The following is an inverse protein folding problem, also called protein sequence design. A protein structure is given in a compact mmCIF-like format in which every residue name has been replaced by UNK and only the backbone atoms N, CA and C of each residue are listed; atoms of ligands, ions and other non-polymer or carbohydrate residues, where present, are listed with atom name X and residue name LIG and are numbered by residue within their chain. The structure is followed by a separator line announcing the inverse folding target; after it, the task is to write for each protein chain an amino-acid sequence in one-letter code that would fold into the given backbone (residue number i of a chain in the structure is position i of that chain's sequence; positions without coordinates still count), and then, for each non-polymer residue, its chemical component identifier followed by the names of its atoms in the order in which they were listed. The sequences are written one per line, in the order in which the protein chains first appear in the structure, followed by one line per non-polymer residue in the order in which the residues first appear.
data_IF_171659129784
#
_entry.id   IF_171659129784
#
_cell.length_a   1.000
_cell.length_b   1.000
_cell.length_c   1.000
_cell.angle_alpha   90.00
_cell.angle_beta   90.00
_cell.angle_gamma   90.00
#
_symmetry.space_group_name_H-M   'P 1'
#
loop_
_entity.id
_entity.type
_entity.pdbx_description
1 polymer ?
#
# COMPACT_ATOMS: atom_id res chain seq x y z
N UNK A 1 -35.65 -54.47 3.21
CA UNK A 1 -36.14 -52.50 2.39
C UNK A 1 -35.14 -52.04 3.83
N UNK A 2 -33.71 -51.51 3.10
CA UNK A 2 -32.63 -50.83 3.68
C UNK A 2 -32.87 -49.75 3.05
N UNK A 3 -33.64 -48.42 3.07
CA UNK A 3 -33.24 -47.56 2.49
C UNK A 3 -32.06 -46.50 3.18
N UNK A 4 -31.22 -46.28 2.06
CA UNK A 4 -30.22 -45.45 2.21
C UNK A 4 -30.62 -43.81 2.68
N UNK A 5 -30.33 -43.26 3.24
CA UNK A 5 -30.02 -41.40 3.49
C UNK A 5 -28.87 -41.25 3.03
N UNK A 6 -28.70 -40.93 1.92
CA UNK A 6 -27.74 -39.88 0.79
C UNK A 6 -27.73 -38.56 1.85
N UNK A 7 -26.87 -38.40 2.96
CA UNK A 7 -26.36 -37.09 3.54
C UNK A 7 -26.05 -36.27 2.06
N UNK A 8 -26.59 -35.18 1.12
CA UNK A 8 -25.94 -34.33 0.38
C UNK A 8 -25.02 -33.56 1.57
N UNK A 9 -23.74 -33.23 1.50
CA UNK A 9 -22.95 -32.35 1.82
C UNK A 9 -23.08 -31.17 0.88
N UNK A 10 -23.78 -29.95 1.86
CA UNK A 10 -23.66 -28.88 0.61
C UNK A 10 -22.63 -27.36 1.38
N UNK A 11 -21.49 -27.93 1.27
CA UNK A 11 -20.38 -27.53 0.94
C UNK A 11 -20.51 -25.93 0.48
N UNK A 12 -21.05 -25.04 1.06
CA UNK A 12 -20.32 -23.88 1.22
C UNK A 12 -19.35 -22.68 -0.16
N UNK A 13 -20.18 -22.58 -0.81
CA UNK A 13 -20.03 -21.30 -1.82
C UNK A 13 -20.17 -19.79 -1.11
N UNK A 14 -20.41 -20.24 0.21
CA UNK A 14 -20.97 -18.97 0.94
C UNK A 14 -19.59 -17.68 1.45
N UNK A 15 -18.17 -18.52 1.23
CA UNK A 15 -17.37 -17.59 1.88
C UNK A 15 -16.53 -16.49 1.35
N UNK A 16 -16.49 -16.98 -0.08
CA UNK A 16 -15.39 -16.07 -1.12
C UNK A 16 -16.40 -15.06 -0.99
N UNK A 17 -17.25 -14.46 -1.40
CA UNK A 17 -18.22 -13.12 -1.96
C UNK A 17 -18.32 -12.39 -0.85
N UNK A 18 -18.18 -12.54 0.71
CA UNK A 18 -18.21 -11.96 1.64
C UNK A 18 -16.83 -10.73 1.76
N UNK A 19 -16.04 -11.17 1.13
CA UNK A 19 -14.73 -10.10 1.01
C UNK A 19 -14.51 -9.25 -0.64
N UNK A 20 -15.27 -9.10 -0.83
CA UNK A 20 -15.72 -8.00 -2.16
C UNK A 20 -16.52 -7.14 -1.56
N UNK A 21 -17.03 -7.16 -0.69
CA UNK A 21 -18.38 -5.92 -0.86
C UNK A 21 -18.14 -4.56 -1.03
N UNK A 22 -18.51 -3.72 -1.86
CA UNK A 22 -18.57 -2.33 -1.96
C UNK A 22 -18.95 -1.88 -1.11
N UNK A 23 -18.37 -1.10 -0.04
CA UNK A 23 -18.80 -0.15 1.13
C UNK A 23 -20.15 0.97 0.11
N UNK A 24 -20.83 1.28 0.77
CA UNK A 24 -22.37 2.23 0.60
C UNK A 24 -21.58 3.73 0.19
N UNK A 25 -20.82 3.95 0.97
CA UNK A 25 -19.78 5.31 0.85
C UNK A 25 -18.43 4.49 1.17
N UNK A 26 -17.58 4.35 0.56
CA UNK A 26 -16.26 3.96 1.27
C UNK A 26 -14.75 5.28 1.79
N UNK A 27 -15.33 6.13 1.05
CA UNK A 27 -14.83 7.65 2.06
C UNK A 27 -14.93 7.29 3.56
N UNK A 28 -16.46 7.57 3.55
CA UNK A 28 -16.76 7.37 4.74
C UNK A 28 -16.62 5.90 6.10
N UNK A 29 -16.51 4.87 5.16
CA UNK A 29 -15.96 3.63 5.51
C UNK A 29 -14.77 3.57 5.94
N UNK A 30 -13.86 4.22 5.08
CA UNK A 30 -11.99 4.43 5.34
C UNK A 30 -11.62 5.41 5.92
N UNK A 31 -12.60 6.25 6.72
CA UNK A 31 -12.07 7.27 7.33
C UNK A 31 -10.99 7.55 8.22
N UNK A 32 -10.92 6.32 8.61
CA UNK A 32 -9.56 5.34 9.81
C UNK A 32 -8.48 5.34 9.21
N UNK A 33 -8.27 5.27 7.96
CA UNK A 33 -7.19 5.29 6.88
C UNK A 33 -7.00 6.20 6.26
N UNK A 34 -7.72 7.56 6.07
CA UNK A 34 -7.43 8.73 5.72
C UNK A 34 -8.39 9.62 6.60
N UNK A 35 -7.71 9.95 7.83
CA UNK A 35 -8.25 11.13 8.86
C UNK A 35 -8.38 12.04 8.94
N UNK A 36 -7.92 12.84 7.49
CA UNK A 36 -8.03 14.24 6.72
C UNK A 36 -8.54 13.97 5.60
N UNK A 37 -9.72 13.15 5.57
CA UNK A 37 -10.46 13.03 4.51
C UNK A 37 -9.60 12.92 3.42
N UNK A 38 -10.75 12.55 2.11
CA UNK A 38 -10.49 12.05 0.78
C UNK A 38 -9.38 13.74 -0.19
N UNK A 39 -8.46 13.06 -0.31
CA UNK A 39 -7.93 13.89 -1.11
C UNK A 39 -8.41 13.80 -3.00
N UNK A 40 -8.30 15.27 -3.38
CA UNK A 40 -8.95 15.66 -4.36
C UNK A 40 -7.35 15.32 -5.52
N UNK A 41 -7.97 14.86 -6.37
CA UNK A 41 -6.85 14.27 -7.51
C UNK A 41 -7.24 15.01 -9.01
N UNK A 42 -6.15 15.51 -9.65
CA UNK A 42 -6.03 16.10 -10.77
C UNK A 42 -6.97 15.01 -11.78
N UNK A 43 -7.19 14.12 -11.75
CA UNK A 43 -7.68 13.23 -12.52
C UNK A 43 -8.78 12.91 -11.63
N UNK A 44 -9.44 12.40 -12.39
CA UNK A 44 -10.70 11.37 -11.29
C UNK A 44 -10.53 10.16 -10.95
N UNK A 45 -10.43 10.05 -9.70
CA UNK A 45 -10.49 8.41 -9.16
C UNK A 45 -11.27 7.95 -8.45
N UNK A 46 -11.57 7.11 -8.26
CA UNK A 46 -12.89 5.98 -7.88
C UNK A 46 -12.29 5.80 -6.14
N UNK A 47 -13.24 5.98 -5.11
CA UNK A 47 -12.76 5.46 -4.01
C UNK A 47 -13.22 4.28 -3.86
N UNK A 48 -12.29 3.05 -3.30
CA UNK A 48 -12.44 1.74 -2.83
C UNK A 48 -11.87 1.69 -1.73
N UNK A 49 -12.68 1.35 -0.80
CA UNK A 49 -12.52 1.00 0.73
C UNK A 49 -12.18 -0.32 1.33
N UNK A 50 -11.01 -0.73 2.00
CA UNK A 50 -10.14 -2.03 2.49
C UNK A 50 -10.34 -2.06 3.47
N UNK A 51 -10.43 -3.44 4.41
CA UNK A 51 -10.27 -3.09 5.78
C UNK A 51 -9.01 -2.44 6.20
N UNK A 52 -8.26 -2.12 5.46
CA UNK A 52 -6.74 -1.97 6.29
C UNK A 52 -6.32 -0.52 5.23
N UNK A 53 -6.96 -0.27 4.27
CA UNK A 53 -6.74 0.70 3.60
C UNK A 53 -7.76 1.38 2.68
N UNK A 54 -7.24 2.79 1.70
CA UNK A 54 -8.22 3.23 1.07
C UNK A 54 -7.36 3.57 -0.04
N UNK A 55 -8.17 3.35 -1.16
CA UNK A 55 -7.59 3.24 -2.31
C UNK A 55 -8.62 4.71 -3.44
N UNK A 56 -8.01 5.48 -3.40
CA UNK A 56 -8.63 6.16 -5.23
C UNK A 56 -8.11 5.88 -6.64
N UNK A 57 -8.55 5.36 -6.86
CA UNK A 57 -8.29 4.04 -8.13
C UNK A 57 -8.34 4.93 -9.61
N UNK A 58 -7.31 5.22 -10.55
CA UNK A 58 -7.77 5.93 -11.98
C UNK A 58 -7.84 4.60 -12.20
N UNK A 59 -8.99 4.64 -13.03
CA UNK A 59 -9.61 3.45 -13.48
C UNK A 59 -9.05 3.46 -15.19
N UNK A 60 -8.76 4.75 -15.83
CA UNK A 60 -8.28 4.65 -17.17
C UNK A 60 -6.84 4.32 -17.45
N UNK A 61 -5.81 4.68 -16.46
CA UNK A 61 -4.89 4.04 -16.23
C UNK A 61 -4.37 2.72 -15.48
N UNK A 62 -5.26 2.07 -14.60
CA UNK A 62 -5.66 0.47 -14.11
C UNK A 62 -4.60 0.57 -12.76
N UNK A 63 -4.23 2.16 -12.35
CA UNK A 63 -3.01 2.16 -11.19
C UNK A 63 -4.02 3.21 -9.96
N UNK A 64 -3.73 3.37 -8.42
CA UNK A 64 -4.24 3.93 -7.59
C UNK A 64 -3.37 5.19 -8.03
N UNK A 65 -4.22 5.93 -8.07
CA UNK A 65 -3.87 7.31 -8.09
C UNK A 65 -3.00 7.83 -6.37
N UNK A 66 -3.87 6.80 -5.49
CA UNK A 66 -3.34 7.13 -4.22
C UNK A 66 -3.78 5.93 -3.54
N UNK A 67 -3.05 5.02 -2.40
CA UNK A 67 -3.62 5.00 -1.20
C UNK A 67 -2.95 5.38 0.19
N UNK A 68 -4.47 5.49 1.12
CA UNK A 68 -4.04 5.79 2.08
C UNK A 68 -4.65 4.35 3.06
N UNK A 69 -3.30 4.36 4.03
CA UNK A 69 -3.58 3.75 5.15
C UNK A 69 -2.99 4.53 6.53
N UNK A 70 -3.68 3.94 7.55
CA UNK A 70 -3.35 4.11 9.29
C UNK A 70 -2.22 3.18 9.69
N UNK A 71 -1.31 3.14 9.77
CA UNK A 71 -0.29 1.86 10.45
C UNK A 71 -0.73 2.51 12.18
N UNK A 72 -1.38 1.11 12.72
CA UNK A 72 -1.19 0.83 13.61
C UNK A 72 0.31 -0.11 14.57
N UNK A 73 0.89 0.47 15.61
CA UNK A 73 1.62 -0.15 16.16
C UNK A 73 1.56 -1.79 16.31
N UNK A 74 0.51 -1.98 16.98
CA UNK A 74 0.39 -3.36 17.33
C UNK A 74 -0.01 -4.19 15.77
N UNK A 75 -0.49 -3.31 14.39
CA UNK A 75 -0.77 -4.22 13.02
C UNK A 75 0.66 -4.04 12.89
N UNK A 76 1.45 -3.08 12.98
CA UNK A 76 3.42 -3.11 12.47
C UNK A 76 4.05 -4.52 12.53
N UNK A 77 3.66 -5.33 13.58
CA UNK A 77 4.02 -6.87 13.24
C UNK A 77 2.89 -8.09 13.47
N UNK A 78 2.30 -7.55 12.63
CA UNK A 78 1.13 -8.63 11.54
C UNK A 78 2.19 -10.19 11.65
N UNK A 79 1.43 -11.35 12.06
CA UNK A 79 2.01 -12.55 12.25
C UNK A 79 1.44 -13.33 10.54
N UNK A 80 0.47 -13.23 10.13
CA UNK A 80 -0.17 -13.88 9.14
C UNK A 80 1.07 -14.24 7.56
N UNK A 81 1.13 -15.64 7.21
CA UNK A 81 2.07 -15.56 6.27
C UNK A 81 1.85 -14.50 4.95
N UNK A 82 2.59 -14.61 4.51
CA UNK A 82 2.56 -13.55 3.14
C UNK A 82 2.49 -15.19 1.65
N UNK A 83 1.36 -14.61 0.96
CA UNK A 83 0.61 -15.57 -0.18
C UNK A 83 0.93 -15.38 -1.16
N UNK A 84 1.86 -14.03 -1.32
CA UNK A 84 2.06 -14.20 -2.91
C UNK A 84 0.54 -14.05 -3.86
N UNK A 85 -0.38 -14.26 -3.13
CA UNK A 85 -1.48 -14.52 -3.79
C UNK A 85 -2.41 -13.28 -4.74
N UNK A 86 -1.59 -12.58 -5.87
CA UNK A 86 -1.90 -11.54 -6.61
C UNK A 86 -3.47 -11.68 -7.28
N UNK A 87 -4.69 -10.80 -7.57
CA UNK A 87 -5.48 -11.34 -7.75
C UNK A 87 -5.81 -9.94 -8.13
N UNK A 88 -7.14 -10.21 -9.51
CA UNK A 88 -7.95 -8.90 -9.65
C UNK A 88 -8.72 -8.55 -8.91
N UNK A 89 -9.00 -7.11 -8.99
CA UNK A 89 -9.90 -6.64 -7.98
C UNK A 89 -11.75 -7.05 -8.37
N UNK A 90 -12.23 -7.76 -7.67
CA UNK A 90 -13.41 -8.06 -8.58
C UNK A 90 -14.65 -6.75 -8.30
N UNK A 91 -14.47 -6.25 -7.34
CA UNK A 91 -15.11 -4.83 -7.08
C UNK A 91 -15.37 -3.71 -8.56
N UNK A 92 -14.31 -4.22 -9.65
CA UNK A 92 -13.72 -2.96 -10.75
C UNK A 92 -14.70 -3.68 -11.94
N UNK A 93 -15.11 -4.90 -11.10
CA UNK A 93 -15.95 -6.28 -12.37
C UNK A 93 -15.42 -6.19 -13.97
N UNK A 94 -13.96 -6.44 -13.43
CA UNK A 94 -13.05 -6.85 -14.65
C UNK A 94 -12.43 -6.05 -15.54
N UNK A 95 -12.99 -4.46 -15.27
CA UNK A 95 -12.02 -3.50 -15.76
C UNK A 95 -10.66 -2.82 -15.38
N UNK A 96 -10.42 -3.59 -14.19
CA UNK A 96 -8.93 -3.38 -13.13
C UNK A 96 -7.93 -3.87 -14.09
N UNK A 97 -6.42 -3.38 -13.57
CA UNK A 97 -5.59 -4.33 -13.72
C UNK A 97 -5.45 -5.72 -13.24
N UNK A 98 -4.85 -7.17 -13.81
CA UNK A 98 -4.76 -8.22 -13.58
C UNK A 98 -3.50 -8.49 -13.30
N UNK A 99 -3.40 -10.02 -12.78
CA UNK A 99 -1.63 -10.13 -12.87
C UNK A 99 -1.38 -10.82 -14.10
N UNK A 100 -2.26 -10.93 -15.00
CA UNK A 100 -1.48 -11.55 -16.35
C UNK A 100 -0.81 -9.99 -17.07
N UNK A 101 -1.70 -8.68 -16.86
CA UNK A 101 -1.17 -7.96 -17.36
C UNK A 101 0.82 -7.23 -17.08
N UNK A 102 1.18 -7.89 -16.04
CA UNK A 102 2.87 -7.97 -15.92
C UNK A 102 3.88 -8.96 -16.15
N UNK A 103 2.90 -10.15 -16.60
CA UNK A 103 3.75 -11.43 -16.92
C UNK A 103 4.40 -10.78 -18.23
N UNK A 104 5.75 -11.01 -17.78
CA UNK A 104 6.92 -10.94 -19.01
C UNK A 104 7.33 -9.43 -19.48
N UNK A 105 6.82 -8.66 -18.47
CA UNK A 105 7.15 -7.16 -18.61
C UNK A 105 8.21 -6.67 -18.22
N UNK A 106 8.95 -7.18 -16.88
CA UNK A 106 10.41 -7.12 -16.40
C UNK A 106 9.86 -5.66 -15.02
N UNK A 107 8.58 -6.21 -14.78
CA UNK A 107 8.06 -4.68 -13.39
C UNK A 107 7.27 -6.10 -12.48
N UNK A 108 7.91 -6.12 -11.51
CA UNK A 108 7.31 -6.33 -9.83
C UNK A 108 6.22 -5.71 -9.54
N UNK A 109 4.79 -6.63 -9.56
CA UNK A 109 3.75 -6.09 -8.68
C UNK A 109 3.81 -5.24 -7.22
N UNK A 110 4.16 -3.96 -7.32
CA UNK A 110 5.06 -3.18 -6.05
C UNK A 110 3.68 -2.90 -5.45
N UNK A 111 3.75 -3.13 -4.21
CA UNK A 111 2.48 -2.69 -3.18
C UNK A 111 2.38 -1.45 -2.83
N UNK A 112 1.33 -0.36 -3.17
CA UNK A 112 1.52 0.67 -2.56
C UNK A 112 1.05 0.47 -0.99
N UNK A 113 0.33 0.30 -0.51
CA UNK A 113 0.05 -0.75 1.24
C UNK A 113 0.92 -1.68 1.45
N UNK A 114 1.98 -1.81 2.16
CA UNK A 114 2.93 -3.19 1.76
C UNK A 114 2.21 -4.40 2.88
N UNK A 115 2.42 -5.57 2.08
CA UNK A 115 2.06 -6.58 2.79
C UNK A 115 2.57 -6.67 4.33
N UNK A 116 3.97 -6.39 4.60
CA UNK A 116 4.30 -6.26 5.55
C UNK A 116 3.52 -5.49 6.43
N UNK A 117 3.30 -4.78 5.98
CA UNK A 117 2.02 -3.29 7.57
C UNK A 117 0.42 -3.92 6.93
N UNK A 118 0.16 -5.12 6.64
CA UNK A 118 -0.92 -5.10 6.50
C UNK A 118 -1.19 -6.78 6.67
N UNK A 119 -0.29 -7.76 7.65
CA UNK A 119 -0.43 -8.87 7.69
C UNK A 119 -0.87 -9.30 9.06
N UNK A 120 -1.89 -8.75 10.06
CA UNK A 120 -2.69 -9.34 10.97
C UNK A 120 -3.56 -9.84 11.23
N UNK A 121 -4.39 -10.05 9.86
CA UNK A 121 -5.08 -10.79 9.75
C UNK A 121 -5.01 -11.86 8.45
N UNK A 122 -5.72 -12.92 8.05
CA UNK A 122 -5.82 -13.10 6.58
C UNK A 122 -6.82 -12.52 5.95
N UNK A 123 -8.00 -11.73 5.90
CA UNK A 123 -8.76 -10.79 5.13
C UNK A 123 -7.86 -9.75 4.67
N UNK A 124 -7.02 -9.03 5.87
CA UNK A 124 -5.84 -7.78 5.37
C UNK A 124 -5.12 -8.34 4.96
N UNK A 125 -4.49 -9.16 4.83
CA UNK A 125 -3.04 -10.08 4.16
C UNK A 125 -4.02 -10.30 2.63
N UNK A 126 -4.84 -11.09 2.34
CA UNK A 126 -5.40 -11.04 1.32
C UNK A 126 -5.62 -9.97 0.01
N UNK A 127 -6.45 -8.70 1.38
CA UNK A 127 -6.97 -7.26 0.19
C UNK A 127 -5.28 -6.97 -0.31
N UNK A 128 -4.33 -7.11 0.84
CA UNK A 128 -3.13 -6.10 0.11
C UNK A 128 -2.73 -6.69 -1.31
N UNK A 129 -2.98 -7.72 -1.70
CA UNK A 129 -2.48 -8.33 -2.69
C UNK A 129 -3.77 -8.16 -4.28
N UNK A 130 -4.49 -6.96 -3.73
CA UNK A 130 -5.30 -6.84 -4.74
C UNK A 130 -4.92 -6.37 -5.62
N UNK A 131 -5.08 -5.91 -7.37
CA UNK A 131 -3.96 -5.43 -8.34
C UNK A 131 -4.23 -3.81 -8.25
N UNK A 132 -5.37 -3.97 -7.61
CA UNK A 132 -6.34 -2.59 -7.10
C UNK A 132 -4.81 -1.50 -6.15
N UNK A 133 -4.26 -2.18 -5.26
CA UNK A 133 -3.20 -2.11 -4.72
C UNK A 133 -1.67 -1.84 -5.27
N UNK A 134 -1.60 -2.37 -6.27
CA UNK A 134 -0.04 -2.89 -7.56
C UNK A 134 0.08 -1.57 -8.20
N UNK A 135 1.15 -1.04 -8.04
CA UNK A 135 2.41 -0.22 -8.91
C UNK A 135 2.80 -1.13 -9.84
N UNK A 136 3.16 -0.85 -11.82
CA UNK A 136 4.12 -1.52 -12.07
C UNK A 136 6.19 -0.94 -11.54
N UNK A 137 6.63 -1.99 -10.54
CA UNK A 137 7.75 -1.09 -9.93
C UNK A 137 9.00 -2.08 -10.58
N UNK A 138 10.06 -1.22 -11.07
CA UNK A 138 11.16 -2.35 -11.64
C UNK A 138 11.92 -2.83 -10.21
N UNK A 139 12.28 -3.88 -9.77
CA UNK A 139 12.91 -4.68 -8.92
C UNK A 139 13.51 -4.30 -8.15
N UNK A 140 15.00 -3.37 -8.35
CA UNK A 140 15.87 -2.01 -8.28
C UNK A 140 15.47 -1.32 -7.41
N UNK A 141 13.86 -0.73 -7.34
CA UNK A 141 13.44 0.25 -6.34
C UNK A 141 12.56 -0.93 -5.37
N UNK A 142 11.78 -1.37 -5.72
CA UNK A 142 10.49 -2.28 -5.03
C UNK A 142 10.94 -3.24 -4.09
N UNK A 143 12.08 -3.65 -4.29
CA UNK A 143 12.93 -4.39 -3.75
C UNK A 143 14.31 -4.29 -3.14
N UNK A 144 14.86 -2.31 -3.04
CA UNK A 144 15.49 -1.76 -2.54
C UNK A 144 14.83 -0.76 -1.79
N UNK A 145 15.40 0.38 -2.31
CA UNK A 145 15.09 1.64 -1.36
C UNK A 145 13.90 1.70 -0.69
N UNK A 146 12.85 1.07 -2.31
CA UNK A 146 11.53 1.34 -1.82
C UNK A 146 10.65 0.36 -0.35
N UNK A 147 11.39 -1.04 0.16
CA UNK A 147 10.77 -2.09 0.86
C UNK A 147 12.04 -1.47 2.14
N UNK A 148 12.97 -0.53 1.68
CA UNK A 148 13.41 -0.06 2.87
C UNK A 148 12.57 1.30 4.37
N UNK A 149 12.21 2.06 2.98
CA UNK A 149 11.14 3.24 3.72
C UNK A 149 10.20 2.41 4.58
N UNK A 150 9.58 1.23 3.37
CA UNK A 150 8.62 0.71 4.17
C UNK A 150 8.84 -0.10 5.57
N UNK A 151 10.28 -0.88 5.62
CA UNK A 151 10.55 -1.40 6.80
C UNK A 151 10.74 0.16 8.00
N UNK A 152 11.29 0.94 7.50
CA UNK A 152 11.65 2.05 8.44
C UNK A 152 10.20 2.34 9.05
N UNK A 153 9.43 2.43 8.19
CA UNK A 153 7.89 2.92 8.56
C UNK A 153 6.99 1.99 9.47
N UNK A 154 7.57 0.87 9.45
CA UNK A 154 6.96 -0.39 10.53
C UNK A 154 7.86 -0.02 12.31
N UNK A 155 9.03 0.25 11.72
CA UNK A 155 9.93 0.48 12.94
C UNK A 155 9.48 1.80 13.68
N UNK A 156 9.29 2.43 12.94
CA UNK A 156 8.92 3.82 13.62
C UNK A 156 7.73 3.45 14.36
N UNK A 157 6.17 2.83 13.90
CA UNK A 157 5.18 2.35 14.73
C UNK A 157 5.62 1.97 15.74
N UNK A 158 6.10 0.84 15.90
CA UNK A 158 6.91 -0.57 16.84
C UNK A 158 7.82 0.70 17.90
N UNK A 159 8.61 0.81 17.39
CA UNK A 159 9.37 1.81 18.43
C UNK A 159 9.44 2.90 19.03
N UNK A 160 8.43 4.18 18.44
CA UNK A 160 7.48 5.42 19.36
C UNK A 160 6.14 4.32 19.63
N UNK A 161 5.76 3.64 19.24
CA UNK A 161 4.43 2.97 20.03
C UNK A 161 3.33 4.15 19.70
N UNK A 162 3.47 5.18 17.98
CA UNK A 162 2.83 5.94 17.77
C UNK A 162 1.87 5.46 16.58
N UNK A 163 1.20 5.81 16.10
CA UNK A 163 0.18 5.15 14.55
C UNK A 163 0.72 6.34 13.45
N UNK A 164 0.95 5.88 12.40
CA UNK A 164 0.91 6.57 11.27
C UNK A 164 0.03 6.19 10.10
N UNK A 165 -0.14 7.44 9.61
CA UNK A 165 -1.13 8.04 8.41
C UNK A 165 0.38 8.26 7.34
N UNK A 166 -0.22 6.84 5.93
CA UNK A 166 0.46 7.03 5.25
C UNK A 166 0.08 7.13 3.90
N UNK A 167 0.16 8.05 3.39
CA UNK A 167 -0.05 8.93 1.46
C UNK A 167 0.91 7.87 0.74
N UNK A 168 0.21 6.51 -0.46
CA UNK A 168 1.30 6.38 -1.07
C UNK A 168 0.89 6.32 -2.39
N UNK A 169 1.75 7.29 -3.36
CA UNK A 169 0.94 7.62 -5.02
C UNK A 169 2.50 7.51 -5.82
N UNK A 170 2.18 7.99 -6.88
CA UNK A 170 2.83 7.79 -8.17
C UNK A 170 2.82 9.46 -8.78
N UNK A 171 3.63 9.35 -9.53
CA UNK A 171 4.13 10.30 -10.38
C UNK A 171 3.53 9.89 -11.75
N UNK A 172 2.74 9.91 -12.52
CA UNK A 172 2.49 9.53 -14.14
C UNK A 172 1.70 10.58 -15.26
N UNK A 173 1.70 10.64 -15.87
CA UNK A 173 1.02 11.38 -17.05
C UNK A 173 1.02 10.97 -18.67
N UNK A 174 0.80 11.65 -19.60
CA UNK A 174 1.08 11.82 -20.91
C UNK A 174 1.95 11.22 -21.28
N UNK A 175 2.08 10.39 -22.14
CA UNK A 175 3.77 9.94 -22.40
C UNK A 175 4.49 8.57 -21.70
N UNK A 176 4.17 8.52 -20.78
CA UNK A 176 4.50 7.14 -19.94
C UNK A 176 4.12 6.02 -20.65
N UNK A 177 4.71 5.10 -20.38
CA UNK A 177 4.39 3.77 -21.05
C UNK A 177 3.30 3.00 -20.46
N UNK A 178 3.02 2.05 -21.13
CA UNK A 178 2.30 0.97 -20.45
C UNK A 178 2.47 -0.53 -20.88
N UNK A 179 2.01 -1.45 -19.83
CA UNK A 179 2.11 -2.61 -20.12
C UNK A 179 1.05 -3.63 -19.90
N UNK A 180 0.91 -4.53 -20.22
CA UNK A 180 -0.47 -5.39 -20.22
C UNK A 180 -1.88 -4.78 -21.53
N UNK A 181 -3.05 -5.03 -20.47
CA UNK A 181 -4.29 -4.51 -21.43
C UNK A 181 -3.78 -2.66 -20.58
N UNK A 182 -3.29 -2.13 -21.13
CA UNK A 182 -3.08 -0.36 -20.71
C UNK A 182 -2.97 0.58 -19.04
N UNK A 183 -2.12 -0.82 -18.57
CA UNK A 183 -1.54 0.07 -16.97
C UNK A 183 -0.66 0.78 -17.23
N UNK A 184 -0.53 1.88 -16.63
CA UNK A 184 0.43 2.76 -17.16
C UNK A 184 1.71 2.43 -16.02
N UNK A 185 2.85 2.63 -16.56
CA UNK A 185 4.14 2.80 -15.77
C UNK A 185 4.88 4.12 -15.21
N UNK A 186 4.31 4.30 -14.38
CA UNK A 186 4.72 5.50 -13.71
C UNK A 186 6.35 5.88 -13.58
N UNK A 187 6.47 7.35 -14.02
CA UNK A 187 7.82 7.47 -13.78
C UNK A 187 8.63 8.39 -12.65
N UNK A 188 7.97 8.15 -11.72
CA UNK A 188 7.88 7.67 -9.87
C UNK A 188 7.22 7.60 -9.19
N UNK A 189 7.40 7.18 -7.53
CA UNK A 189 6.46 6.85 -6.82
C UNK A 189 7.05 8.41 -5.57
N UNK A 190 5.67 8.22 -4.79
CA UNK A 190 6.49 8.91 -3.21
C UNK A 190 5.57 8.20 -2.24
N UNK A 191 5.96 8.57 -1.04
CA UNK A 191 5.32 8.33 0.35
C UNK A 191 5.48 9.94 1.08
N UNK A 192 4.24 9.53 2.10
CA UNK A 192 4.31 10.52 3.05
C UNK A 192 3.58 10.19 4.24
N UNK A 193 4.26 10.36 4.90
CA UNK A 193 4.53 9.79 6.41
C UNK A 193 4.19 10.57 7.31
N UNK A 194 2.98 10.54 8.24
CA UNK A 194 2.41 11.70 9.25
C UNK A 194 2.91 10.59 10.91
N UNK A 195 3.17 11.28 11.39
CA UNK A 195 2.93 10.73 13.09
C UNK A 195 0.95 11.22 13.21
N UNK A 196 0.66 10.74 13.68
CA UNK A 196 -0.24 10.89 14.64
C UNK A 196 -0.93 11.52 15.61
N UNK A 197 0.28 11.37 16.63
CA UNK A 197 0.30 12.17 17.81
C UNK A 197 1.21 13.27 17.80
N UNK A 198 2.36 13.32 16.96
CA UNK A 198 3.17 14.61 16.54
C UNK A 198 2.90 15.35 16.14
N UNK A 199 2.00 15.30 14.79
CA UNK A 199 1.73 15.51 13.49
C UNK A 199 3.02 16.11 12.82
N UNK A 200 4.14 15.18 13.32
CA UNK A 200 4.96 15.55 12.17
C UNK A 200 5.02 14.56 10.56
N UNK A 201 5.50 15.53 9.70
CA UNK A 201 5.27 14.88 8.38
C UNK A 201 6.51 15.03 7.51
N UNK A 202 6.43 13.98 6.78
CA UNK A 202 8.43 13.70 5.84
C UNK A 202 7.34 13.09 4.92
N UNK A 203 8.21 13.36 3.61
CA UNK A 203 7.85 13.29 2.13
C UNK A 203 8.89 12.64 1.61
N UNK A 204 8.55 11.66 0.70
CA UNK A 204 9.97 10.54 -0.49
C UNK A 204 9.65 10.86 -1.21
N UNK A 205 10.15 11.05 -2.60
CA UNK A 205 9.85 10.96 -4.06
C UNK A 205 11.35 9.93 -4.78
N UNK A 206 10.60 8.83 -5.34
CA UNK A 206 12.04 8.11 -5.95
C UNK A 206 11.39 8.19 -7.58
N UNK A 207 12.69 8.13 -8.07
CA UNK A 207 12.82 8.20 -9.64
C UNK A 207 12.44 6.96 -10.00
N UNK A 208 11.52 6.38 -11.03
CA UNK A 208 11.46 5.66 -11.44
C UNK A 208 11.66 5.52 -13.33
N UNK A 209 12.87 5.70 -13.97
CA UNK A 209 13.17 6.05 -15.26
C UNK A 209 14.31 5.00 -15.75
N UNK A 210 14.04 4.93 -17.04
CA UNK A 210 15.25 4.33 -17.61
C UNK A 210 16.81 5.07 -17.82
N UNK A 211 17.57 4.49 -17.66
CA UNK A 211 17.94 3.76 -17.17
C UNK A 211 17.70 2.67 -15.57
N UNK A 212 17.27 1.67 -15.41
CA UNK A 212 16.87 1.48 -14.13
C UNK A 212 18.21 1.36 -13.38
N UNK A 213 18.80 2.46 -12.02
CA UNK A 213 19.60 1.95 -11.83
C UNK A 213 19.26 1.26 -10.02
N UNK A 214 20.02 0.99 -9.11
CA UNK A 214 20.27 0.48 -7.46
C UNK A 214 20.00 1.84 -7.06
N UNK A 215 19.19 2.30 -6.38
CA UNK A 215 19.42 3.93 -5.22
C UNK A 215 20.23 3.79 -4.47
N UNK A 216 20.46 2.96 -3.90
CA UNK A 216 21.13 2.84 -2.67
C UNK A 216 20.63 2.55 -1.55
N UNK A 217 20.42 3.17 -0.16
CA UNK A 217 19.90 2.61 0.54
C UNK A 217 20.20 4.04 1.96
N UNK A 218 20.42 5.22 1.11
CA UNK A 218 20.36 6.37 2.22
C UNK A 218 18.54 6.97 1.64
N UNK A 219 18.05 6.89 2.52
CA UNK A 219 16.75 7.66 2.74
C UNK A 219 16.42 9.02 2.50
N UNK A 220 17.72 9.70 2.91
CA UNK A 220 17.70 11.17 3.36
C UNK A 220 17.35 11.46 1.94
N UNK A 221 18.41 11.60 0.76
CA UNK A 221 19.14 11.62 -0.64
C UNK A 221 17.21 11.85 -1.43
N UNK A 222 16.28 11.04 -0.94
CA UNK A 222 15.44 11.30 -1.43
C UNK A 222 14.36 11.85 -1.02
N UNK A 223 14.07 12.45 0.04
CA UNK A 223 13.42 13.54 0.79
C UNK A 223 12.73 14.94 -0.27
N UNK A 224 11.54 15.15 -0.11
CA UNK A 224 11.01 16.04 -0.49
C UNK A 224 10.51 16.53 -0.15
N UNK A 225 9.92 18.03 0.02
CA UNK A 225 9.11 19.05 0.76
C UNK A 225 7.71 18.25 -0.24
N UNK A 226 6.66 18.28 0.97
CA UNK A 226 5.37 17.41 0.76
C UNK A 226 4.64 18.22 -0.13
N UNK A 227 4.40 19.83 -0.52
CA UNK A 227 3.91 20.61 -1.03
C UNK A 227 4.38 20.49 -2.35
N UNK A 228 5.83 20.09 -2.63
CA UNK A 228 6.24 19.46 -3.76
C UNK A 228 5.65 18.40 -4.23
N UNK A 229 5.77 17.40 -3.83
CA UNK A 229 4.98 16.12 -3.89
C UNK A 229 3.80 16.35 -4.78
N UNK A 230 2.97 16.98 -3.37
CA UNK A 230 1.55 17.40 -4.13
C UNK A 230 1.39 18.10 -5.27
N UNK A 231 1.99 19.17 -5.74
CA UNK A 231 2.02 19.66 -6.70
C UNK A 231 2.41 19.05 -7.96
N UNK A 232 3.37 17.92 -7.86
CA UNK A 232 3.89 17.21 -9.03
C UNK A 232 3.15 15.99 -9.33
N UNK A 233 2.59 15.35 -8.39
CA UNK A 233 1.31 14.28 -8.46
C UNK A 233 0.46 14.76 -8.73
N UNK A 234 -0.14 15.87 -9.02
CA UNK A 234 -1.73 16.44 -9.29
C UNK A 234 -2.73 15.92 -7.67
N UNK A 235 -2.23 16.19 -6.39
CA UNK A 235 -2.94 15.95 -5.63
C UNK A 235 -2.83 16.98 -4.56
N UNK A 236 -4.16 16.94 -3.91
CA UNK A 236 -4.29 17.71 -2.28
C UNK A 236 -4.71 16.89 -1.51
N UNK A 237 -3.45 16.44 -0.45
CA UNK A 237 -3.96 16.57 0.96
C UNK A 237 -4.31 17.15 1.79
N UNK A 238 -5.10 17.01 2.57
CA UNK A 238 -5.47 17.37 3.93
C UNK A 238 -4.68 17.09 5.26
N UNK A 239 -4.05 17.77 6.13
CA UNK A 239 -3.18 17.51 6.99
C UNK A 239 -3.77 18.00 8.44
N UNK A 240 -3.22 17.05 9.62
CA UNK A 240 -3.35 17.67 11.12
C UNK A 240 -3.49 18.92 10.99
N UNK A 241 -3.88 20.27 11.66
CA UNK A 241 -3.81 21.27 12.08
C UNK A 241 -2.80 21.57 13.15
N UNK A 242 -1.47 22.05 13.04
CA UNK A 242 -0.14 22.65 12.86
C UNK A 242 1.08 21.45 12.91
N UNK A 243 0.51 21.15 11.70
CA UNK A 243 1.47 19.65 10.87
C UNK A 243 3.12 20.52 10.59
N UNK A 244 3.98 20.20 11.09
CA UNK A 244 5.11 20.16 11.14
C UNK A 244 6.08 19.07 10.34
N UNK A 245 6.57 19.79 8.90
CA UNK A 245 7.12 18.76 7.97
C UNK A 245 8.62 18.83 8.83
N UNK A 246 9.55 17.41 8.80
CA UNK A 246 10.42 17.39 9.23
C UNK A 246 11.95 17.79 8.17
N UNK A 247 12.72 18.27 8.37
CA UNK A 247 13.89 18.11 7.61
C UNK A 247 14.68 16.90 7.13
N UNK A 248 15.08 16.72 6.62
CA UNK A 248 15.90 15.44 6.10
C UNK A 248 16.98 15.00 6.83
N UNK A 249 16.78 14.02 7.67
CA UNK A 249 17.43 13.43 8.34
C UNK A 249 16.89 13.51 9.78
N UNK A 250 15.97 14.24 9.76
CA UNK A 250 15.13 14.44 11.49
C UNK A 250 14.05 13.72 11.44
N UNK A 251 14.50 12.48 10.67
CA UNK A 251 13.17 11.45 10.83
C UNK A 251 13.11 10.80 12.14
N UNK A 252 12.02 9.71 12.22
CA UNK A 252 11.96 9.06 13.34
C UNK A 252 13.25 7.82 13.71
N UNK A 253 13.82 7.87 14.75
CA UNK A 253 14.76 6.59 14.56
C UNK A 253 14.64 5.31 14.43
N UNK A 254 14.86 4.52 13.50
CA UNK A 254 14.28 3.20 13.87
C UNK A 254 15.92 2.25 14.12
N UNK A 255 15.70 0.83 14.43
CA UNK A 255 16.39 0.04 14.97
C UNK A 255 15.96 -1.21 13.77
N UNK A 256 16.37 -1.73 12.94
CA UNK A 256 16.20 -2.85 12.59
C UNK A 256 16.43 -4.33 12.88
N UNK A 257 17.27 -4.13 13.55
CA UNK A 257 17.15 -5.49 14.63
C UNK A 257 16.39 -5.57 15.67
N UNK A 258 16.26 -4.53 16.57
CA UNK A 258 15.20 -4.49 17.56
C UNK A 258 14.08 -5.04 17.01
N UNK A 259 13.31 -4.15 15.67
CA UNK A 259 12.11 -4.89 14.66
C UNK A 259 11.70 -6.26 14.39
N UNK A 260 13.02 -6.47 14.12
CA UNK A 260 13.17 -8.05 13.61
C UNK A 260 12.96 -8.94 14.80
N UNK A 261 13.81 -8.60 16.05
CA UNK A 261 13.78 -9.02 17.39
C UNK A 261 12.17 -9.13 17.83
N UNK A 262 11.67 -7.80 17.74
CA UNK A 262 9.79 -8.16 18.35
C UNK A 262 9.16 -8.66 17.67
N UNK A 263 9.32 -9.10 16.09
CA UNK A 263 8.43 -9.56 15.08
C UNK A 263 8.49 -11.38 16.04
N UNK A 264 10.16 -11.50 15.81
CA UNK A 264 10.20 -12.81 15.72
C UNK A 264 9.50 -13.52 17.31
N UNK A 265 9.34 -12.47 18.59
CA UNK A 265 9.30 -12.71 19.94
C UNK A 265 7.43 -12.62 19.71
N UNK A 266 6.83 -11.70 18.24
CA UNK A 266 5.70 -11.75 18.64
C UNK A 266 4.52 -13.11 17.49
N UNK A 267 5.82 -13.47 16.70
CA UNK A 267 5.00 -14.37 15.35
C UNK A 267 5.47 -15.60 15.47
N UNK A 268 7.09 -16.05 16.50
CA UNK A 268 7.75 -17.59 16.51
C UNK A 268 8.14 -18.02 15.17
N UNK A 269 8.02 -18.76 14.62
CA UNK A 269 8.01 -19.64 13.30
C UNK A 269 7.55 -18.88 12.22
N UNK A 270 6.29 -18.23 12.11
CA UNK A 270 5.85 -17.28 11.61
C UNK A 270 5.96 -15.73 10.86
N UNK A 271 7.38 -15.79 12.26
CA UNK A 271 7.91 -14.56 11.72
C UNK A 271 8.93 -14.63 10.19
N UNK A 272 8.03 -14.41 9.16
CA UNK A 272 8.65 -14.58 7.88
C UNK A 272 10.09 -13.29 8.08
N UNK A 273 11.13 -13.73 7.03
CA UNK A 273 12.22 -12.82 6.77
C UNK A 273 11.49 -11.84 5.95
N UNK A 274 11.37 -10.92 6.58
CA UNK A 274 11.07 -9.76 5.56
C UNK A 274 12.48 -9.44 3.97
#
# INVERSE_FOLDING_TARGET
MKQLLAIVLLFTAGLAQAWDQRAPNPVQACAVHSPYGFAQTARPAQPICREAYLVAYDAPVKIPAYVAYTLQPQNALGCFPRTNAFVADQSLGGTGATPADYVGTGYDKGHAAPDGDLSWTQQVEYESFLMTNMYPQHGSLNRGIWKLLETSVRGWAVQTNQSYTIYVGAFYGAGDPTIGNGVIVPHGYYKIVINNQTKQIAGWAFPHTKPYVNLGNDLTVFRKPVAQIMQEAGVKYAFPQGAIELAPGQEWPVNFGALTQAKRAKCGANASAE
#
